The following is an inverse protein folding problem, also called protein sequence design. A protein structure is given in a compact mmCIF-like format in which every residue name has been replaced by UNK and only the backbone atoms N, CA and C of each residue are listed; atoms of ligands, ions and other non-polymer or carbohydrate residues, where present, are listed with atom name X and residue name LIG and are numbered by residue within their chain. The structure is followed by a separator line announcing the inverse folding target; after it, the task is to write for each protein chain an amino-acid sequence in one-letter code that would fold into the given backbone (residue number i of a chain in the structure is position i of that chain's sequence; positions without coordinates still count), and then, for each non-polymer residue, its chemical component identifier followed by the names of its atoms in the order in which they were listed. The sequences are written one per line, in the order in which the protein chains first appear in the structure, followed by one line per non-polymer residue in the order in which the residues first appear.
data_IF_434238647563
#
_entry.id   IF_434238647563
#
_cell.length_a   1.000
_cell.length_b   1.000
_cell.length_c   1.000
_cell.angle_alpha   90.00
_cell.angle_beta   90.00
_cell.angle_gamma   90.00
#
_symmetry.space_group_name_H-M   'P 1'
#
loop_
_entity.id
_entity.type
_entity.pdbx_description
1 polymer ?
#
# COMPACT_ATOMS: atom_id res chain seq x y z
N UNK A 1 -20.20 -12.04 -15.89
CA UNK A 1 -18.95 -12.54 -15.69
C UNK A 1 -18.50 -11.57 -14.32
N UNK A 2 -17.81 -12.65 -13.65
CA UNK A 2 -17.64 -11.78 -12.32
C UNK A 2 -15.89 -11.18 -12.41
N UNK A 3 -15.62 -9.85 -12.15
CA UNK A 3 -14.45 -9.55 -12.31
C UNK A 3 -13.99 -9.60 -10.63
N UNK A 4 -12.72 -10.32 -11.45
CA UNK A 4 -12.05 -10.79 -10.39
C UNK A 4 -11.38 -9.26 -9.91
N UNK A 5 -10.75 -9.73 -8.48
CA UNK A 5 -10.38 -8.62 -7.68
C UNK A 5 -8.87 -9.03 -6.71
N UNK A 6 -8.38 -8.33 -6.49
CA UNK A 6 -7.18 -8.49 -5.38
C UNK A 6 -7.49 -7.83 -4.31
N UNK A 7 -7.70 -8.33 -3.39
CA UNK A 7 -7.82 -7.97 -2.15
C UNK A 7 -6.65 -7.84 -0.95
N UNK A 8 -6.13 -7.07 -0.60
CA UNK A 8 -4.72 -6.67 0.27
C UNK A 8 -5.20 -6.07 1.71
N UNK A 9 -4.93 -6.74 2.56
CA UNK A 9 -5.28 -6.34 4.30
C UNK A 9 -3.89 -5.96 4.58
N UNK A 10 -4.24 -4.36 5.02
CA UNK A 10 -3.36 -3.65 5.96
C UNK A 10 -3.44 -4.10 7.16
N UNK A 11 -2.83 -4.99 7.60
CA UNK A 11 -2.55 -5.92 9.23
C UNK A 11 -2.06 -5.32 10.01
N UNK A 12 -1.00 -4.32 9.63
CA UNK A 12 -0.36 -3.48 10.88
C UNK A 12 -0.36 -1.88 10.48
N UNK A 13 -0.39 -1.33 11.92
CA UNK A 13 -0.60 0.73 11.36
C UNK A 13 0.33 1.07 10.80
N UNK A 14 1.72 0.38 10.76
CA UNK A 14 2.75 0.69 10.42
C UNK A 14 2.70 0.65 8.62
N UNK A 15 3.75 1.17 7.80
CA UNK A 15 4.01 1.06 6.30
C UNK A 15 5.62 0.94 6.34
N UNK A 16 6.10 -0.47 7.08
CA UNK A 16 7.16 -0.82 7.04
C UNK A 16 7.93 -0.99 5.46
N UNK A 17 9.15 -1.03 5.72
CA UNK A 17 9.51 -1.47 3.95
C UNK A 17 9.47 -2.46 3.66
N UNK A 18 9.18 -3.54 4.10
CA UNK A 18 9.00 -4.78 4.06
C UNK A 18 7.97 -5.07 3.55
N UNK A 19 6.61 -4.42 4.60
CA UNK A 19 5.29 -4.62 4.12
C UNK A 19 5.42 -3.45 2.71
N UNK A 20 5.68 -2.79 2.59
CA UNK A 20 5.48 -1.93 1.04
C UNK A 20 6.22 -2.84 -0.42
N UNK A 21 7.17 -3.08 0.34
CA UNK A 21 7.53 -3.87 -0.81
C UNK A 21 6.97 -4.88 -1.34
N UNK A 22 5.85 -5.94 -0.20
CA UNK A 22 5.00 -6.92 0.04
C UNK A 22 4.40 -6.46 -0.80
N UNK A 23 3.57 -5.47 -0.67
CA UNK A 23 2.19 -5.23 -1.42
C UNK A 23 2.41 -4.99 -2.87
N UNK A 24 3.88 -3.81 -3.35
CA UNK A 24 4.18 -3.63 -4.97
C UNK A 24 4.11 -4.36 -5.17
N UNK A 25 5.01 -6.12 -4.64
CA UNK A 25 5.27 -7.16 -5.85
C UNK A 25 3.93 -8.05 -5.72
N UNK A 26 2.44 -7.82 -4.63
CA UNK A 26 1.63 -8.84 -5.00
C UNK A 26 0.60 -7.89 -6.12
N UNK A 27 0.46 -6.54 -5.89
CA UNK A 27 -0.02 -5.51 -7.30
C UNK A 27 0.54 -6.09 -8.52
N UNK A 28 1.97 -5.54 -8.54
CA UNK A 28 2.50 -5.43 -10.20
C UNK A 28 2.15 -7.50 -10.45
N UNK A 29 2.16 -8.31 -9.88
CA UNK A 29 2.14 -9.93 -9.83
C UNK A 29 0.45 -9.76 -11.01
N UNK A 30 -0.33 -9.27 -9.60
CA UNK A 30 -1.75 -9.30 -10.40
C UNK A 30 -2.17 -8.82 -11.79
N UNK A 31 -1.32 -7.19 -11.94
CA UNK A 31 -1.70 -6.41 -12.86
C UNK A 31 -0.95 -7.47 -14.30
N UNK A 32 0.19 -7.75 -14.04
CA UNK A 32 0.76 -8.78 -15.27
C UNK A 32 0.13 -10.09 -15.60
N UNK A 33 -0.42 -11.10 -14.69
CA UNK A 33 -1.15 -11.76 -14.90
C UNK A 33 -2.41 -11.66 -16.08
N UNK A 34 -2.99 -10.07 -16.11
CA UNK A 34 -4.67 -9.70 -16.36
C UNK A 34 -5.24 -10.23 -15.75
N UNK A 35 -5.04 -10.83 -14.45
CA UNK A 35 -5.83 -11.18 -13.74
C UNK A 35 -6.81 -10.63 -12.47
N UNK A 36 -6.88 -9.72 -12.69
CA UNK A 36 -7.30 -8.14 -11.90
C UNK A 36 -8.16 -7.44 -12.36
N UNK A 37 -9.26 -7.30 -12.01
CA UNK A 37 -10.13 -6.07 -12.48
C UNK A 37 -9.85 -5.11 -11.91
N UNK A 38 -9.77 -4.87 -10.51
CA UNK A 38 -9.73 -4.23 -9.50
C UNK A 38 -8.59 -4.64 -8.36
N UNK A 39 -8.20 -3.98 -7.79
CA UNK A 39 -7.56 -3.54 -6.60
C UNK A 39 -7.87 -3.07 -5.51
N UNK A 40 -8.17 -3.90 -4.37
CA UNK A 40 -8.71 -3.45 -3.38
C UNK A 40 -7.90 -3.53 -1.87
N UNK A 41 -7.00 -2.36 -1.39
CA UNK A 41 -6.56 -2.27 0.15
C UNK A 41 -7.48 -1.70 1.02
N UNK A 42 -8.03 -2.66 1.98
CA UNK A 42 -8.74 -2.74 3.41
C UNK A 42 -7.98 -2.46 4.39
N UNK A 43 -8.40 -2.12 5.56
CA UNK A 43 -7.64 -1.78 6.84
C UNK A 43 -8.11 -3.40 7.58
N UNK A 44 -7.92 -3.66 8.83
CA UNK A 44 -7.61 -5.05 9.57
C UNK A 44 -9.35 -5.53 9.89
N UNK A 45 -9.78 -6.22 10.53
CA UNK A 45 -11.08 -6.97 9.99
C UNK A 45 -11.65 -6.42 11.49
N UNK A 46 -10.85 -5.83 12.45
CA UNK A 46 -11.48 -5.52 13.85
C UNK A 46 -12.16 -4.09 13.52
N UNK A 47 -11.15 -3.22 12.39
CA UNK A 47 -12.17 -1.95 12.00
C UNK A 47 -11.44 -0.84 12.76
N UNK A 48 -10.26 -1.05 14.07
CA UNK A 48 -10.28 -0.06 15.28
C UNK A 48 -8.79 0.09 14.76
N UNK A 49 -7.56 -0.17 13.65
CA UNK A 49 -6.48 0.02 13.58
C UNK A 49 -6.34 1.19 12.61
N UNK A 50 -5.92 2.20 13.17
CA UNK A 50 -5.62 3.53 12.50
C UNK A 50 -4.28 3.10 11.33
N UNK A 51 -4.35 3.60 10.45
CA UNK A 51 -2.89 3.34 9.76
C UNK A 51 -2.20 4.42 9.50
N UNK A 52 -1.12 4.58 10.49
CA UNK A 52 -0.54 5.96 10.35
C UNK A 52 0.89 6.24 9.40
N UNK A 53 0.76 5.06 8.69
CA UNK A 53 1.96 5.80 7.57
C UNK A 53 3.31 5.19 7.64
N UNK A 54 4.38 5.69 7.41
CA UNK A 54 5.47 5.00 7.71
C UNK A 54 6.07 5.19 9.08
N UNK A 55 6.60 3.76 10.46
CA UNK A 55 6.98 4.35 11.53
C UNK A 55 7.97 5.65 11.87
N UNK A 56 8.05 6.72 11.74
CA UNK A 56 9.01 7.48 12.07
C UNK A 56 10.40 7.23 13.59
N UNK A 57 9.98 6.38 14.40
CA UNK A 57 11.16 6.19 15.10
C UNK A 57 11.67 5.01 14.73
N UNK A 58 11.43 4.29 14.12
CA UNK A 58 12.29 3.00 13.48
C UNK A 58 12.99 3.87 12.21
N UNK A 59 12.45 4.66 11.10
CA UNK A 59 12.74 5.44 9.99
C UNK A 59 14.17 6.60 10.93
N UNK A 60 13.76 6.99 12.07
CA UNK A 60 14.95 7.80 12.88
C UNK A 60 16.02 7.19 13.06
N UNK A 61 16.22 6.04 13.05
CA UNK A 61 17.06 5.41 13.39
C UNK A 61 17.77 4.75 12.28
N UNK A 62 17.31 4.32 10.70
CA UNK A 62 18.30 4.16 9.77
C UNK A 62 19.16 5.41 9.52
N UNK A 63 20.33 4.36 8.71
CA UNK A 63 21.16 5.61 7.88
C UNK A 63 20.45 5.72 6.92
N UNK A 64 21.18 6.56 5.67
CA UNK A 64 20.77 7.96 4.98
C UNK A 64 20.28 6.88 3.63
N UNK A 65 21.05 5.70 3.45
CA UNK A 65 20.86 4.86 2.43
C UNK A 65 19.53 4.34 2.93
N UNK A 66 19.42 3.66 3.70
CA UNK A 66 18.35 2.95 3.98
C UNK A 66 16.73 3.34 4.39
N UNK A 67 17.12 4.96 4.41
CA UNK A 67 15.97 5.78 4.93
C UNK A 67 15.03 6.21 3.27
N UNK A 68 16.44 6.62 2.78
CA UNK A 68 15.97 6.75 1.12
C UNK A 68 15.39 5.83 0.12
N UNK A 69 15.73 4.67 0.63
CA UNK A 69 15.02 3.26 -0.28
C UNK A 69 13.67 3.25 0.20
N UNK A 70 13.65 3.30 1.80
CA UNK A 70 12.31 3.47 2.25
C UNK A 70 11.50 4.14 1.28
N UNK A 71 12.03 5.69 1.64
CA UNK A 71 10.90 6.57 0.81
C UNK A 71 10.52 6.50 -0.75
N UNK A 72 11.67 5.76 -1.62
CA UNK A 72 11.55 5.50 -2.72
C UNK A 72 10.86 4.20 -3.26
N UNK A 73 10.72 2.75 -2.10
CA UNK A 73 9.60 1.93 -2.22
C UNK A 73 8.21 2.24 -2.26
N UNK A 74 8.36 3.43 -1.03
CA UNK A 74 6.97 3.84 -0.78
C UNK A 74 6.27 5.12 -1.94
N UNK A 75 7.07 5.22 -2.83
CA UNK A 75 6.73 6.46 -4.09
C UNK A 75 6.10 5.38 -4.93
N UNK A 76 6.62 4.09 -5.05
CA UNK A 76 6.63 3.04 -6.01
C UNK A 76 5.68 2.68 -5.84
N UNK A 77 5.08 2.44 -4.33
CA UNK A 77 3.75 1.73 -4.14
C UNK A 77 2.35 3.09 -4.43
N UNK A 78 2.68 4.07 -4.27
CA UNK A 78 1.65 5.00 -4.49
C UNK A 78 1.65 5.19 -6.56
N UNK A 79 2.46 5.12 -6.93
CA UNK A 79 2.41 5.66 -8.22
C UNK A 79 2.06 3.91 -8.87
N UNK A 80 2.23 2.85 -8.44
CA UNK A 80 1.80 1.77 -8.85
C UNK A 80 -0.07 1.82 -8.25
N UNK A 81 -0.43 2.56 -7.30
CA UNK A 81 -2.08 2.64 -7.04
C UNK A 81 -2.42 3.47 -8.08
N UNK A 82 -1.65 5.04 -7.96
CA UNK A 82 -2.67 5.91 -8.54
C UNK A 82 -2.35 5.85 -10.41
N UNK A 83 -1.66 4.82 -11.17
CA UNK A 83 -1.11 5.13 -12.21
C UNK A 83 -2.53 3.59 -13.22
N UNK A 84 -3.46 4.75 -13.44
CA UNK A 84 -4.83 3.83 -13.41
C UNK A 84 -4.54 3.90 -15.46
N UNK A 85 -3.30 4.21 -15.88
CA UNK A 85 -3.04 4.10 -17.61
C UNK A 85 -2.85 2.71 -17.92
N UNK A 86 -4.30 2.04 -18.04
CA UNK A 86 -3.95 0.50 -18.52
C UNK A 86 -4.27 -0.46 -17.53
N UNK A 87 -4.10 -0.16 -16.02
CA UNK A 87 -3.91 -1.29 -15.07
C UNK A 87 -5.44 -1.54 -14.40
N UNK A 88 -5.63 -2.08 -13.77
CA UNK A 88 -6.43 -2.51 -12.91
C UNK A 88 -7.10 -1.41 -11.51
N UNK A 89 -8.23 -0.27 -11.80
CA UNK A 89 -8.32 0.34 -10.76
C UNK A 89 -7.88 0.32 -9.49
N UNK A 90 -7.49 0.73 -8.76
CA UNK A 90 -7.32 0.96 -7.15
C UNK A 90 -8.19 1.39 -6.56
N UNK A 91 -8.64 0.99 -5.90
CA UNK A 91 -10.09 1.31 -4.22
C UNK A 91 -9.07 0.83 -3.16
N UNK A 92 -9.21 2.43 -2.24
CA UNK A 92 -8.78 2.22 -1.56
C UNK A 92 -9.28 2.03 -0.14
N UNK A 93 -9.58 1.45 0.59
CA UNK A 93 -11.23 1.08 1.71
C UNK A 93 -10.74 1.01 3.05
N UNK A 94 -9.43 1.76 3.74
CA UNK A 94 -9.11 1.99 5.04
C UNK A 94 -10.26 2.47 6.02
N UNK A 95 -10.84 2.21 7.04
CA UNK A 95 -11.34 2.42 8.17
C UNK A 95 -10.73 2.35 9.59
N UNK A 96 -10.43 4.20 9.96
CA UNK A 96 -10.10 4.31 11.01
C UNK A 96 -9.61 5.68 10.81
N UNK A 97 -8.48 6.05 11.50
CA UNK A 97 -7.59 7.22 11.46
C UNK A 97 -6.42 6.91 10.13
N UNK A 98 -6.19 8.16 9.41
CA UNK A 98 -5.51 7.68 8.51
C UNK A 98 -4.07 9.16 9.03
N UNK A 99 -3.12 8.56 9.22
CA UNK A 99 -2.23 9.61 9.30
C UNK A 99 -0.79 9.24 8.15
N UNK A 100 0.22 10.71 8.09
CA UNK A 100 1.55 10.80 7.46
C UNK A 100 1.32 9.90 6.08
N UNK A 101 2.26 9.27 5.95
CA UNK A 101 2.51 8.18 3.92
C UNK A 101 1.16 7.43 4.00
N UNK A 102 0.42 7.07 5.00
CA UNK A 102 -0.59 6.68 4.14
C UNK A 102 -1.93 7.38 3.92
N UNK A 103 -1.95 8.38 3.98
CA UNK A 103 -2.89 9.50 3.38
C UNK A 103 -2.51 9.50 1.74
N UNK A 104 -1.07 9.76 1.60
CA UNK A 104 -0.34 9.62 0.07
C UNK A 104 -0.92 8.32 -0.61
N UNK A 105 -1.23 6.89 0.58
CA UNK A 105 -1.97 5.84 -0.61
C UNK A 105 -3.49 6.15 -0.79
N UNK A 106 -4.02 6.97 0.10
CA UNK A 106 -5.56 7.18 -0.41
C UNK A 106 -5.50 8.06 -1.44
N UNK A 107 -4.89 8.79 -1.86
CA UNK A 107 -5.03 10.28 -2.54
C UNK A 107 -4.45 10.02 -3.95
#
# INVERSE_FOLDING_TARGET
SHGSTLALRLTSPSLERSRVISLNAQILRAQRESQVQSIVLLGDEDGSHAVCGSNMVEIGKMDTASRAKHYQELANLMRVLGDNTGSAPAVVALDGVLCGSAVGIVL
#
